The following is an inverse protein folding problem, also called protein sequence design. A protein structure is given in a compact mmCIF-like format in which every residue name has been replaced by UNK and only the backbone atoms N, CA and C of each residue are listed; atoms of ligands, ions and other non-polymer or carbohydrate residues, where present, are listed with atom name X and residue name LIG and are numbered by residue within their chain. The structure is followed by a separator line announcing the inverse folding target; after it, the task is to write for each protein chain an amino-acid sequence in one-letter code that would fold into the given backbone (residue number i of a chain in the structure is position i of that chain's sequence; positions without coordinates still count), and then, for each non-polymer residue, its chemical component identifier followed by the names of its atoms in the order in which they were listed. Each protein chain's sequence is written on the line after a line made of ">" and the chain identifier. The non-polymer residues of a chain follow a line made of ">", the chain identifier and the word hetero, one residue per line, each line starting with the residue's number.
data_IF_929122195319
#
_entry.id   IF_929122195319
#
_cell.length_a   1.000
_cell.length_b   1.000
_cell.length_c   1.000
_cell.angle_alpha   90.00
_cell.angle_beta   90.00
_cell.angle_gamma   90.00
#
_symmetry.space_group_name_H-M   'P 1'
#
loop_
_entity.id
_entity.type
_entity.pdbx_description
1 polymer ?
#
# COMPACT_ATOMS: atom_id res chain seq x y z
N UNK A 1 -4.28 -11.56 -1.92
CA UNK A 1 -4.27 -9.97 -2.93
C UNK A 1 -4.77 -8.99 -2.25
N UNK A 2 -4.00 -7.78 -2.21
CA UNK A 2 -4.85 -7.04 -1.38
C UNK A 2 -6.05 -6.57 -1.47
N UNK A 3 -6.99 -5.86 -1.08
CA UNK A 3 -8.16 -5.03 -1.04
C UNK A 3 -8.34 -3.85 -1.35
N UNK A 4 -8.66 -3.19 -2.41
CA UNK A 4 -7.91 -1.55 -2.58
C UNK A 4 -9.97 -1.28 -2.69
N UNK A 5 -10.32 -0.34 -1.87
CA UNK A 5 -11.15 0.62 -2.48
C UNK A 5 -10.99 1.50 -3.20
N UNK A 6 -12.45 1.40 -4.04
CA UNK A 6 -12.70 2.91 -5.16
C UNK A 6 -11.50 3.90 -4.77
N UNK A 7 -11.66 4.61 -3.76
CA UNK A 7 -11.74 5.65 -3.25
C UNK A 7 -10.26 6.16 -3.11
N UNK A 8 -9.31 5.28 -3.00
CA UNK A 8 -7.82 5.15 -3.03
C UNK A 8 -7.41 4.61 -4.07
N UNK A 9 -8.17 3.28 -5.16
CA UNK A 9 -7.40 3.12 -6.49
C UNK A 9 -6.93 4.17 -7.31
N UNK A 10 -7.82 4.97 -7.30
CA UNK A 10 -6.96 5.99 -8.32
C UNK A 10 -5.51 6.16 -7.56
N UNK A 11 -4.99 6.62 -6.36
CA UNK A 11 -3.64 6.49 -5.41
C UNK A 11 -3.09 5.66 -5.58
N UNK A 12 -3.99 4.34 -5.51
CA UNK A 12 -2.96 3.55 -5.31
C UNK A 12 -1.88 2.87 -6.71
N UNK A 13 -3.42 3.19 -7.96
CA UNK A 13 -2.96 2.46 -9.31
C UNK A 13 -1.71 4.25 -9.83
N UNK A 14 -1.56 5.23 -9.55
CA UNK A 14 -0.51 6.21 -9.63
C UNK A 14 0.86 5.59 -8.39
N UNK A 15 1.20 4.83 -7.41
CA UNK A 15 1.92 3.77 -7.15
C UNK A 15 2.86 3.22 -8.38
N UNK A 16 4.46 3.36 -7.84
CA UNK A 16 5.34 2.76 -8.63
C UNK A 16 4.70 1.35 -8.73
N UNK A 17 5.32 0.26 -9.24
CA UNK A 17 4.68 -0.89 -9.51
C UNK A 17 5.43 -1.74 -8.31
N UNK A 18 6.59 -1.52 -7.37
CA UNK A 18 7.27 -1.72 -6.49
C UNK A 18 6.21 -1.72 -5.13
N UNK A 19 6.04 -0.67 -5.06
CA UNK A 19 5.06 -0.39 -4.16
C UNK A 19 3.55 -1.16 -3.90
N UNK A 20 2.91 -1.48 -4.97
CA UNK A 20 2.03 -2.00 -5.49
C UNK A 20 2.42 -3.63 -5.50
N UNK A 21 3.41 -4.01 -5.54
CA UNK A 21 3.59 -5.72 -5.13
C UNK A 21 4.11 -5.57 -3.88
N UNK A 22 4.65 -4.71 -2.94
CA UNK A 22 5.02 -5.43 -1.51
C UNK A 22 3.48 -5.28 -0.89
N UNK A 23 2.38 -4.19 -1.75
CA UNK A 23 0.83 -3.92 -0.78
C UNK A 23 0.24 -4.74 -0.96
N UNK A 24 0.70 -5.97 -2.31
CA UNK A 24 -0.06 -6.92 -2.75
C UNK A 24 0.06 -8.13 -1.46
N UNK A 25 1.58 -8.42 -1.43
CA UNK A 25 2.55 -9.23 -0.66
C UNK A 25 1.88 -9.58 1.20
N UNK A 26 1.95 -8.18 1.29
CA UNK A 26 0.91 -7.69 2.91
C UNK A 26 -0.26 -8.23 3.01
N UNK A 27 -0.92 -8.67 1.78
CA UNK A 27 -2.43 -9.20 1.72
C UNK A 27 -3.78 -7.94 2.99
N UNK A 28 -3.09 -6.94 2.11
CA UNK A 28 -4.04 -5.61 3.31
C UNK A 28 -5.55 -5.37 2.51
N UNK A 29 -6.09 -5.14 3.35
CA UNK A 29 -7.14 -4.06 2.59
C UNK A 29 -7.16 -2.38 3.35
N UNK A 30 -7.43 -2.04 2.35
CA UNK A 30 -6.86 -0.57 2.37
C UNK A 30 -8.62 0.15 2.09
N UNK A 31 -8.82 1.17 2.66
CA UNK A 31 -10.63 1.05 2.63
C UNK A 31 -10.22 2.60 2.50
N UNK A 32 -9.40 3.66 2.81
CA UNK A 32 -8.89 4.61 3.12
C UNK A 32 -8.23 5.28 3.01
N UNK A 33 -7.02 6.66 2.75
CA UNK A 33 -5.98 7.09 2.71
C UNK A 33 -5.40 6.91 3.15
N UNK A 34 -5.95 6.55 4.99
CA UNK A 34 -5.23 7.02 6.26
C UNK A 34 -4.46 5.34 6.59
N UNK A 35 -5.33 4.63 6.06
CA UNK A 35 -4.73 2.96 5.53
C UNK A 35 -3.96 3.45 4.51
N UNK A 36 -4.02 3.43 3.46
CA UNK A 36 -2.97 3.81 2.33
C UNK A 36 -1.18 4.21 2.72
N UNK A 37 -1.31 5.17 3.36
CA UNK A 37 -0.27 6.13 3.88
C UNK A 37 0.52 5.44 5.09
N UNK A 38 -0.59 4.12 6.19
CA UNK A 38 -0.01 3.52 7.09
C UNK A 38 0.83 2.42 6.60
N UNK A 39 -0.09 1.90 5.69
CA UNK A 39 0.53 0.58 4.96
C UNK A 39 2.20 0.97 4.17
N UNK A 40 1.90 2.23 3.62
CA UNK A 40 3.19 2.85 3.06
C UNK A 40 4.31 3.32 3.47
N UNK A 41 4.08 3.71 5.01
CA UNK A 41 4.71 4.03 5.97
C UNK A 41 5.63 2.72 6.70
N UNK A 42 4.78 1.61 7.03
CA UNK A 42 5.10 0.41 7.20
C UNK A 42 6.12 -0.56 6.26
N UNK A 43 6.29 -0.44 4.58
CA UNK A 43 6.45 -0.95 3.85
C UNK A 43 7.95 0.12 3.73
N UNK A 44 8.19 1.18 4.20
CA UNK A 44 9.38 2.09 4.38
C UNK A 44 9.97 1.97 5.00
N UNK A 45 9.51 1.88 6.73
CA UNK A 45 9.84 1.85 7.74
C UNK A 45 10.58 0.05 7.57
N UNK A 46 10.22 -0.99 6.80
CA UNK A 46 10.97 -2.04 7.26
C UNK A 46 12.20 -2.41 6.20
N UNK A 47 12.18 -1.50 5.19
CA UNK A 47 13.50 -1.76 4.57
C UNK A 47 14.59 -0.60 5.05
N UNK A 48 13.91 0.68 5.84
CA UNK A 48 14.82 1.22 7.23
C UNK A 48 16.13 0.09 8.31
N UNK A 49 15.58 -1.40 8.19
CA UNK A 49 16.16 -2.09 9.25
C UNK A 49 17.08 -3.12 8.95
N UNK A 50 17.86 -2.67 7.52
CA UNK A 50 18.40 -3.95 7.17
C UNK A 50 20.00 -2.70 7.13
#
# INVERSE_FOLDING_TARGET
>A
MASISENVRVKFEELPIELKNNINEKDVTINNMAELMKVLEDISNEESQE
#
